data_IF_240823497913
#
_entry.id   IF_240823497913
#
_cell.length_a   1.000
_cell.length_b   1.000
_cell.length_c   1.000
_cell.angle_alpha   90.00
_cell.angle_beta   90.00
_cell.angle_gamma   90.00
#
_symmetry.space_group_name_H-M   'P 1'
#
loop_
_entity.id
_entity.type
_entity.pdbx_description
1 polymer ?
#
# COMPACT_ATOMS: atom_id res chain seq x y z
N UNK A 1 9.93 19.46 2.88
CA UNK A 1 8.77 20.12 2.86
C UNK A 1 7.37 19.13 1.92
N UNK A 2 7.02 18.46 2.48
CA UNK A 2 5.95 17.80 1.84
C UNK A 2 4.57 18.25 1.04
N UNK A 3 3.74 17.85 0.16
CA UNK A 3 2.96 19.22 -0.24
C UNK A 3 2.19 17.86 -0.90
N UNK A 4 0.42 17.61 -0.63
CA UNK A 4 -0.60 16.73 -0.35
C UNK A 4 -1.30 17.26 -1.82
N UNK A 5 -1.78 16.89 -2.81
CA UNK A 5 -2.61 17.50 -3.72
C UNK A 5 -3.59 15.81 -3.50
N UNK A 6 -5.01 16.66 -3.65
CA UNK A 6 -5.96 15.46 -3.43
C UNK A 6 -6.53 14.95 -4.41
N UNK A 7 -5.56 14.05 -5.18
CA UNK A 7 -5.47 13.90 -6.46
C UNK A 7 -4.62 12.43 -6.39
N UNK A 8 -5.22 11.20 -6.70
CA UNK A 8 -4.22 10.28 -7.27
C UNK A 8 -3.53 10.02 -8.31
N UNK A 9 -2.46 9.83 -8.16
CA UNK A 9 -1.37 9.92 -9.27
C UNK A 9 -1.89 9.41 -10.74
N UNK A 10 -2.46 8.61 -10.50
CA UNK A 10 -3.36 7.64 -11.89
C UNK A 10 -4.75 7.28 -11.12
N UNK A 11 -5.89 7.53 -12.17
CA UNK A 11 -6.85 7.40 -11.54
C UNK A 11 -7.26 5.60 -11.63
N UNK A 12 -8.20 5.72 -10.16
CA UNK A 12 -8.52 4.44 -10.23
C UNK A 12 -9.66 3.89 -9.35
N UNK A 13 -10.27 3.42 -10.12
CA UNK A 13 -11.79 3.50 -10.49
C UNK A 13 -12.45 1.76 -10.11
N UNK A 14 -12.61 0.73 -9.70
CA UNK A 14 -12.64 -0.76 -9.67
C UNK A 14 -14.01 -0.13 -9.04
N UNK A 15 -15.57 -1.25 -10.01
CA UNK A 15 -16.89 -1.34 -9.40
C UNK A 15 -16.89 -3.00 -9.00
N UNK A 16 -15.93 -3.69 -8.63
CA UNK A 16 -16.50 -4.87 -8.66
C UNK A 16 -15.88 -5.08 -7.32
N UNK A 17 -16.37 -6.33 -6.00
CA UNK A 17 -15.69 -6.69 -5.04
C UNK A 17 -14.72 -7.82 -5.75
N UNK A 18 -13.84 -8.38 -4.81
CA UNK A 18 -12.83 -8.78 -5.40
C UNK A 18 -11.63 -9.09 -4.43
N UNK A 19 -11.55 -10.05 -3.10
CA UNK A 19 -11.11 -9.94 -1.98
C UNK A 19 -10.19 -10.63 -2.22
N UNK A 20 -9.82 -11.61 -3.35
CA UNK A 20 -8.82 -13.13 -3.29
C UNK A 20 -7.58 -11.42 -3.74
N UNK A 21 -8.14 -10.71 -5.08
CA UNK A 21 -7.09 -9.46 -6.06
C UNK A 21 -6.49 -8.49 -4.50
N UNK A 22 -7.79 -8.41 -3.73
CA UNK A 22 -7.29 -7.34 -2.50
C UNK A 22 -6.40 -7.72 -1.68
N UNK A 23 -6.56 -9.27 -0.85
CA UNK A 23 -5.59 -9.61 -0.45
C UNK A 23 -4.31 -10.04 -1.04
N UNK A 24 -4.12 -10.22 -2.37
CA UNK A 24 -2.68 -10.10 -3.20
C UNK A 24 -2.38 -8.87 -3.52
N UNK A 25 -2.93 -7.86 -3.35
CA UNK A 25 -2.86 -6.04 -3.33
C UNK A 25 -2.09 -6.04 -1.95
N UNK A 26 -2.45 -6.59 -1.01
CA UNK A 26 -1.80 -6.60 0.27
C UNK A 26 -0.34 -6.80 0.72
N UNK A 27 0.40 -7.71 0.15
CA UNK A 27 1.59 -7.91 -0.38
C UNK A 27 2.52 -6.77 -1.02
N UNK A 28 1.58 -6.27 -1.53
CA UNK A 28 2.21 -4.97 -2.82
C UNK A 28 2.11 -3.35 -1.85
N UNK A 29 1.56 -3.66 -1.06
CA UNK A 29 1.14 -2.28 0.26
C UNK A 29 2.05 -2.31 1.26
N UNK A 30 1.94 -3.48 1.99
CA UNK A 30 3.00 -3.29 3.50
C UNK A 30 3.76 -4.79 3.01
N UNK A 31 3.84 -5.85 2.61
CA UNK A 31 4.49 -6.54 2.64
C UNK A 31 6.42 -6.13 2.21
N UNK A 32 7.45 -6.71 2.57
CA UNK A 32 8.46 -6.26 2.61
C UNK A 32 9.47 -5.91 1.43
N UNK A 33 8.98 -6.12 0.14
CA UNK A 33 9.20 -5.90 -0.81
C UNK A 33 7.69 -4.94 -1.33
N UNK A 34 6.92 -4.61 -0.77
CA UNK A 34 5.93 -3.28 -1.15
C UNK A 34 6.51 -2.14 -1.38
N UNK A 35 5.44 -1.43 -1.95
CA UNK A 35 5.74 -0.40 -2.12
C UNK A 35 6.02 0.92 -1.17
N UNK A 36 5.46 0.74 -0.06
CA UNK A 36 5.23 1.19 1.38
C UNK A 36 7.28 0.97 1.91
N UNK A 37 7.63 -0.29 2.17
CA UNK A 37 9.18 -0.71 1.99
C UNK A 37 10.05 -0.17 0.91
N UNK A 38 9.64 0.18 -0.03
CA UNK A 38 10.61 0.67 -1.58
C UNK A 38 10.38 2.47 -0.78
N UNK A 39 9.18 3.12 -0.99
CA UNK A 39 9.62 4.43 -0.33
C UNK A 39 10.22 4.92 0.67
N UNK A 40 10.35 4.13 1.83
CA UNK A 40 10.53 4.14 3.52
C UNK A 40 12.11 3.72 3.10
N UNK A 41 12.56 2.76 1.97
CA UNK A 41 14.16 2.82 1.56
C UNK A 41 14.45 3.76 1.06
N UNK A 42 14.11 4.39 -0.16
CA UNK A 42 14.73 5.32 -0.81
C UNK A 42 14.97 6.74 0.14
N UNK A 43 13.73 7.30 0.84
CA UNK A 43 13.48 8.39 1.46
C UNK A 43 14.47 8.10 3.33
N UNK A 44 14.91 6.65 3.34
CA UNK A 44 15.99 6.55 3.79
C UNK A 44 17.60 6.82 3.30
N UNK A 45 17.88 6.00 2.27
CA UNK A 45 19.22 5.64 1.85
C UNK A 45 19.08 7.10 1.15
N UNK A 46 18.89 8.43 1.01
CA UNK A 46 19.23 9.80 0.45
C UNK A 46 20.29 10.24 1.59
N UNK A 47 19.93 10.21 3.18
CA UNK A 47 20.66 10.79 3.68
C UNK A 47 22.47 9.81 4.24
N UNK A 48 22.74 8.45 3.10
CA UNK A 48 23.59 8.09 3.59
C UNK A 48 23.94 7.54 2.08
N UNK A 49 23.77 8.42 0.87
CA UNK A 49 24.78 8.09 -0.09
C UNK A 49 25.61 8.46 -0.15
N UNK A 50 26.39 8.02 -0.85
CA UNK A 50 28.19 7.75 -0.59
C UNK A 50 28.46 8.99 -0.97
N UNK A 51 28.07 9.48 -2.61
CA UNK A 51 28.70 10.35 -3.19
C UNK A 51 27.70 11.99 -3.19
N UNK A 52 26.94 11.55 -2.76
CA UNK A 52 25.56 12.89 -2.60
C UNK A 52 25.14 12.98 -3.99
N UNK A 53 25.25 12.28 -5.03
CA UNK A 53 25.13 12.73 -6.65
C UNK A 53 23.59 12.42 -6.85
N UNK A 54 23.04 11.39 -5.71
CA UNK A 54 21.43 11.09 -6.06
C UNK A 54 20.88 10.95 -5.40
N UNK A 55 21.05 11.64 -4.07
CA UNK A 55 19.96 12.53 -3.07
C UNK A 55 18.84 12.82 -3.81
N UNK A 56 18.97 13.62 -4.82
CA UNK A 56 17.47 14.13 -4.97
C UNK A 56 17.05 13.52 -6.13
N UNK A 57 17.48 12.27 -6.68
CA UNK A 57 16.86 11.13 -7.27
C UNK A 57 15.66 10.06 -6.71
N UNK A 58 17.05 9.91 -5.19
CA UNK A 58 16.10 9.04 -4.69
C UNK A 58 15.15 9.99 -3.50
N UNK A 59 15.13 10.88 -3.31
CA UNK A 59 14.06 11.93 -2.85
C UNK A 59 12.66 11.59 -3.85
N UNK A 60 12.49 12.07 -4.97
CA UNK A 60 11.83 12.02 -5.86
C UNK A 60 11.35 10.68 -6.24
N UNK A 61 11.94 9.54 -6.45
CA UNK A 61 11.39 8.25 -6.56
C UNK A 61 10.76 7.97 -5.00
N UNK A 62 12.00 8.14 -3.82
CA UNK A 62 10.74 7.60 -2.34
C UNK A 62 9.09 8.61 -2.24
N UNK A 63 9.09 9.84 -2.99
CA UNK A 63 8.14 10.47 -2.76
C UNK A 63 7.16 9.79 -4.02
N UNK A 64 7.47 9.74 -4.86
CA UNK A 64 6.57 8.86 -6.01
C UNK A 64 6.02 7.79 -5.46
N UNK A 65 6.61 6.70 -4.92
CA UNK A 65 6.38 5.45 -3.82
C UNK A 65 5.29 6.04 -3.35
N UNK A 66 5.13 6.62 -2.38
CA UNK A 66 4.22 7.43 -1.42
C UNK A 66 2.98 7.02 -2.46
N UNK A 67 2.72 7.78 -3.53
CA UNK A 67 1.88 8.23 -4.66
C UNK A 67 1.27 6.67 -5.06
N UNK A 68 2.06 6.06 -4.92
CA UNK A 68 2.05 3.93 -5.26
C UNK A 68 1.22 3.79 -4.16
N UNK A 69 1.63 3.91 -2.75
CA UNK A 69 1.12 3.27 -1.80
C UNK A 69 0.02 3.68 -1.43
N UNK A 70 -0.94 5.37 -1.74
CA UNK A 70 -1.83 5.52 -1.79
C UNK A 70 -2.72 4.74 -2.70
N UNK A 71 -2.28 4.93 -3.82
CA UNK A 71 -3.11 3.86 -5.20
C UNK A 71 -3.25 2.40 -4.99
N UNK A 72 -2.57 2.10 -4.08
CA UNK A 72 -2.82 0.10 -3.93
C UNK A 72 -3.77 0.24 -2.73
N UNK A 73 -3.56 1.85 -1.47
CA UNK A 73 -4.69 1.69 -0.94
C UNK A 73 -6.03 1.89 -1.21
N UNK A 74 -6.29 2.65 -2.08
CA UNK A 74 -7.28 3.03 -2.61
C UNK A 74 -8.45 1.60 -3.35
N UNK A 75 -7.21 0.99 -4.05
CA UNK A 75 -7.44 -0.62 -4.71
C UNK A 75 -7.80 -1.85 -3.87
N UNK A 76 -7.28 -1.70 -2.85
CA UNK A 76 -7.83 -2.32 -1.55
C UNK A 76 -9.00 -1.82 -1.00
N UNK A 77 -9.52 -0.48 -1.24
CA UNK A 77 -10.10 -0.87 -0.20
C UNK A 77 -11.56 -0.95 -1.28
N UNK A 78 -11.49 -0.40 -2.51
CA UNK A 78 -12.42 -0.24 -3.40
C UNK A 78 -12.68 -1.95 -3.67
N UNK A 79 -11.94 -2.48 -3.67
CA UNK A 79 -12.36 -3.96 -3.82
C UNK A 79 -12.95 -5.19 -2.61
N UNK A 80 -12.42 -4.47 -1.37
CA UNK A 80 -13.07 -4.52 -0.26
C UNK A 80 -14.60 -4.52 0.03
N UNK A 81 -14.92 -3.08 -0.96
CA UNK A 81 -16.10 -3.00 -0.52
C UNK A 81 -17.08 -3.49 -0.28
N UNK A 82 -18.13 -3.71 0.72
CA UNK A 82 -19.13 -4.08 0.88
C UNK A 82 -19.04 -5.42 1.08
N UNK A 83 -18.02 -5.79 1.34
CA UNK A 83 -17.57 -7.40 1.74
C UNK A 83 -18.11 -7.23 3.53
N UNK A 84 -18.89 -9.03 3.69
CA UNK A 84 -19.46 -9.36 4.87
C UNK A 84 -18.61 -9.84 5.86
N UNK A 85 -18.45 -10.27 6.97
CA UNK A 85 -17.91 -10.95 7.70
C UNK A 85 -17.44 -12.03 7.21
N UNK A 86 -18.47 -13.35 6.37
CA UNK A 86 -18.34 -14.68 6.08
C UNK A 86 -17.23 -14.71 4.75
N UNK A 87 -17.46 -13.47 3.69
CA UNK A 87 -16.77 -13.49 2.62
C UNK A 87 -15.22 -12.98 3.14
N UNK A 88 -15.16 -12.23 4.09
CA UNK A 88 -13.50 -12.17 4.10
C UNK A 88 -13.24 -13.26 4.99
N UNK A 89 -14.27 -14.15 5.69
CA UNK A 89 -13.21 -15.63 6.64
C UNK A 89 -12.84 -16.30 5.58
N UNK A 90 -13.82 -16.24 4.14
CA UNK A 90 -13.50 -17.55 3.23
C UNK A 90 -12.64 -16.81 2.48
N UNK A 91 -12.18 -15.36 1.80
CA UNK A 91 -11.02 -15.04 1.35
C UNK A 91 -9.75 -15.25 1.84
N UNK A 92 -9.62 -15.67 3.74
CA UNK A 92 -8.65 -15.68 4.15
C UNK A 92 -8.30 -14.62 5.17
N UNK A 93 -8.88 -13.65 4.86
CA UNK A 93 -8.75 -11.92 5.55
C UNK A 93 -9.68 -12.37 7.14
N UNK A 94 -10.05 -13.37 7.49
CA UNK A 94 -10.56 -12.97 9.26
C UNK A 94 -9.41 -12.66 9.92
N UNK A 95 -8.10 -12.90 10.12
CA UNK A 95 -7.36 -12.34 11.23
C UNK A 95 -7.14 -11.03 11.02
N UNK A 96 -7.08 -9.99 9.65
CA UNK A 96 -6.98 -8.64 8.98
C UNK A 96 -8.16 -8.15 9.82
N UNK A 97 -9.40 -8.93 9.59
CA UNK A 97 -10.63 -8.59 10.22
C UNK A 97 -10.62 -8.17 11.94
N UNK A 98 -9.99 -9.14 12.95
CA UNK A 98 -9.99 -9.37 13.81
C UNK A 98 -9.24 -7.96 14.41
N UNK A 99 -8.14 -7.35 14.15
CA UNK A 99 -7.43 -6.79 14.61
C UNK A 99 -7.60 -5.46 13.77
N UNK A 100 -7.79 -5.47 12.40
CA UNK A 100 -8.39 -3.93 11.75
C UNK A 100 -9.66 -3.37 11.39
N UNK A 101 -10.51 -4.92 11.44
CA UNK A 101 -12.04 -4.45 10.80
C UNK A 101 -11.72 -4.53 9.19
N UNK A 102 -12.49 -3.94 8.66
CA UNK A 102 -12.61 -2.89 7.22
C UNK A 102 -11.33 -1.87 7.23
N UNK A 103 -10.63 -1.82 7.92
CA UNK A 103 -9.39 -0.97 7.90
C UNK A 103 -8.32 -0.72 6.91
N UNK A 104 -7.70 -0.60 6.31
CA UNK A 104 -6.10 -0.69 5.82
C UNK A 104 -5.23 -0.58 7.04
N UNK A 105 -4.32 -1.62 7.02
CA UNK A 105 -3.18 -1.86 7.54
C UNK A 105 -1.82 -2.27 6.94
N UNK A 106 -0.63 -2.57 6.90
CA UNK A 106 0.60 -2.26 6.09
C UNK A 106 0.80 -3.40 6.89
N UNK A 107 0.04 -4.63 6.20
CA UNK A 107 0.67 -6.41 6.47
C UNK A 107 0.36 -6.67 4.94
N UNK A 108 1.78 -7.23 5.20
CA UNK A 108 1.50 -8.75 3.53
C UNK A 108 0.62 -9.47 3.28
N UNK A 109 0.17 -10.41 2.23
CA UNK A 109 -1.15 -10.87 2.10
C UNK A 109 -1.38 -12.60 3.41
N UNK A 110 -0.30 -12.66 4.28
CA UNK A 110 -0.03 -13.49 4.88
C UNK A 110 -0.84 -13.16 6.47
N UNK A 111 -0.52 -11.05 6.46
CA UNK A 111 -0.59 -10.57 7.76
C UNK A 111 0.45 -10.47 8.66
N UNK A 112 2.02 -10.66 7.86
CA UNK A 112 3.11 -9.88 8.84
C UNK A 112 3.06 -8.35 8.40
N UNK A 113 3.04 -7.60 9.53
CA UNK A 113 3.56 -6.25 9.23
C UNK A 113 4.94 -5.93 8.86
#
# INVERSE_FOLDING_TARGET
>A
MWYYVKTLEYPINLKCKDLAMAKYLMSQYGGPDGELGAALRYLNQRYTMPTGKSKGLLTDIGTEEMAHVEMLATMIYQLMENATLDELKEAGLGGHYVDHGKALFYTDATGNP
#
